data_IF_432825041893
#
_entry.id   IF_432825041893
#
_cell.length_a   1.000
_cell.length_b   1.000
_cell.length_c   1.000
_cell.angle_alpha   90.00
_cell.angle_beta   90.00
_cell.angle_gamma   90.00
#
_symmetry.space_group_name_H-M   'P 1'
#
loop_
_entity.id
_entity.type
_entity.pdbx_description
1 polymer ?
#
# COMPACT_ATOMS: atom_id res chain seq x y z
N UNK A 1 -58.45 60.14 -39.66
CA UNK A 1 -58.69 59.29 -38.68
C UNK A 1 -58.38 58.27 -39.63
N UNK A 2 -57.29 57.16 -39.01
CA UNK A 2 -57.74 55.97 -38.92
C UNK A 2 -55.82 55.78 -38.94
N UNK A 3 -55.60 55.01 -37.74
CA UNK A 3 -53.91 54.60 -37.47
C UNK A 3 -54.01 53.11 -37.53
N UNK A 4 -52.75 52.71 -38.22
CA UNK A 4 -52.84 51.47 -38.47
C UNK A 4 -51.57 50.69 -37.70
N UNK A 5 -51.56 50.32 -36.32
CA UNK A 5 -50.66 49.71 -36.10
C UNK A 5 -49.56 48.33 -36.30
N UNK A 6 -48.52 48.22 -36.30
CA UNK A 6 -47.95 47.02 -36.62
C UNK A 6 -47.58 46.49 -35.47
N UNK A 7 -47.71 45.05 -35.66
CA UNK A 7 -47.86 43.76 -34.56
C UNK A 7 -46.81 43.15 -34.14
N UNK A 8 -45.74 43.14 -33.60
CA UNK A 8 -44.62 42.65 -33.02
C UNK A 8 -44.60 41.29 -33.07
N UNK A 9 -44.41 39.96 -33.66
CA UNK A 9 -44.67 38.71 -33.53
C UNK A 9 -43.50 38.39 -32.16
N UNK A 10 -44.05 37.61 -31.62
CA UNK A 10 -43.42 36.53 -29.89
C UNK A 10 -42.97 35.40 -30.75
N UNK A 11 -41.61 35.71 -30.86
CA UNK A 11 -40.12 34.92 -30.81
C UNK A 11 -39.93 34.08 -29.83
N UNK A 12 -39.97 34.66 -28.39
CA UNK A 12 -39.07 34.91 -27.36
C UNK A 12 -39.18 33.74 -26.70
N UNK A 13 -40.39 33.03 -27.18
CA UNK A 13 -40.52 32.25 -25.46
C UNK A 13 -40.51 30.68 -26.20
N UNK A 14 -39.95 30.22 -27.30
CA UNK A 14 -39.46 28.98 -27.83
C UNK A 14 -37.96 28.50 -27.64
N UNK A 15 -37.34 29.70 -27.98
CA UNK A 15 -35.85 29.98 -27.69
C UNK A 15 -35.29 29.96 -26.18
N UNK A 16 -35.93 30.08 -25.30
CA UNK A 16 -35.73 29.59 -24.31
C UNK A 16 -35.43 28.36 -23.28
N UNK A 17 -36.53 27.56 -23.97
CA UNK A 17 -36.88 26.36 -23.51
C UNK A 17 -36.29 25.42 -23.97
N UNK A 18 -35.70 25.57 -25.37
CA UNK A 18 -34.40 24.49 -26.48
C UNK A 18 -33.07 25.11 -25.55
N UNK A 19 -32.71 26.25 -24.81
CA UNK A 19 -31.47 26.25 -24.45
C UNK A 19 -31.37 25.25 -23.40
N UNK A 20 -32.36 25.48 -22.47
CA UNK A 20 -32.53 24.50 -20.96
C UNK A 20 -32.42 23.13 -21.38
N UNK A 21 -32.81 22.18 -21.75
CA UNK A 21 -32.90 21.24 -22.52
C UNK A 21 -31.38 20.72 -22.87
N UNK A 22 -30.72 21.60 -23.84
CA UNK A 22 -29.56 21.18 -24.24
C UNK A 22 -28.37 21.48 -22.93
N UNK A 23 -28.33 22.71 -22.00
CA UNK A 23 -28.04 22.30 -20.74
C UNK A 23 -27.62 21.12 -20.05
N UNK A 24 -29.09 20.70 -19.76
CA UNK A 24 -29.32 19.65 -18.73
C UNK A 24 -28.58 18.48 -19.37
N UNK A 25 -28.88 18.09 -20.88
CA UNK A 25 -27.81 17.28 -20.98
C UNK A 25 -27.02 17.19 -21.60
N UNK A 26 -25.76 18.16 -21.49
CA UNK A 26 -24.45 18.09 -21.43
C UNK A 26 -23.94 18.18 -20.61
N UNK A 27 -24.73 18.07 -19.16
CA UNK A 27 -24.14 17.83 -17.93
C UNK A 27 -23.68 16.01 -17.74
N UNK A 28 -24.95 15.16 -18.07
CA UNK A 28 -24.51 13.72 -18.09
C UNK A 28 -23.41 13.36 -19.28
N UNK A 29 -22.28 13.53 -17.99
CA UNK A 29 -21.09 12.35 -18.34
C UNK A 29 -20.00 12.92 -19.70
N UNK A 30 -19.13 13.70 -19.14
CA UNK A 30 -18.29 14.12 -19.77
C UNK A 30 -16.88 13.17 -19.04
N UNK A 31 -17.28 12.40 -18.01
CA UNK A 31 -16.40 11.77 -17.72
C UNK A 31 -16.38 10.42 -18.32
N UNK A 32 -17.30 9.93 -18.94
CA UNK A 32 -17.76 8.38 -19.51
C UNK A 32 -17.08 8.55 -21.07
N UNK A 33 -17.76 9.67 -21.79
CA UNK A 33 -16.89 9.85 -22.71
C UNK A 33 -15.22 10.18 -23.37
N UNK A 34 -14.50 10.45 -21.47
CA UNK A 34 -13.55 10.78 -21.68
C UNK A 34 -12.55 8.80 -21.35
N UNK A 35 -13.66 8.04 -21.40
CA UNK A 35 -13.24 6.53 -21.82
C UNK A 35 -13.31 5.97 -22.92
N UNK A 36 -13.58 6.56 -23.93
CA UNK A 36 -14.32 6.23 -25.58
C UNK A 36 -13.10 6.83 -26.25
N UNK A 37 -12.19 8.06 -26.06
CA UNK A 37 -10.84 8.18 -26.79
C UNK A 37 -9.64 8.11 -26.42
N UNK A 38 -9.77 8.01 -24.90
CA UNK A 38 -8.32 7.85 -24.14
C UNK A 38 -7.58 6.38 -23.83
N UNK A 39 -6.66 6.53 -23.45
CA UNK A 39 -5.92 5.06 -23.11
C UNK A 39 -6.04 4.95 -21.61
N UNK A 40 -7.66 5.28 -21.09
CA UNK A 40 -7.78 5.61 -19.78
C UNK A 40 -8.64 4.57 -18.78
N UNK A 41 -8.89 3.88 -19.37
CA UNK A 41 -9.93 2.74 -18.92
C UNK A 41 -9.28 1.54 -19.07
N UNK A 42 -8.44 1.03 -18.66
CA UNK A 42 -7.57 0.20 -18.45
C UNK A 42 -7.90 -0.65 -17.36
N UNK A 43 -8.95 -2.11 -17.85
CA UNK A 43 -9.24 -2.58 -16.85
C UNK A 43 -10.08 -2.25 -15.95
N UNK A 44 -11.30 -1.95 -16.18
CA UNK A 44 -12.09 -1.08 -15.30
C UNK A 44 -11.20 -0.18 -14.47
N UNK A 45 -9.71 0.52 -14.51
CA UNK A 45 -9.42 1.42 -13.50
C UNK A 45 -10.07 2.81 -13.72
N UNK A 46 -10.84 3.22 -12.59
CA UNK A 46 -11.32 4.52 -12.57
C UNK A 46 -11.06 5.51 -11.16
N UNK A 47 -9.78 6.01 -11.05
CA UNK A 47 -9.60 6.38 -9.84
C UNK A 47 -10.79 7.37 -9.39
N UNK A 48 -10.98 7.73 -8.13
CA UNK A 48 -11.79 8.46 -7.79
C UNK A 48 -11.17 8.91 -6.63
N UNK A 49 -9.90 9.97 -6.12
CA UNK A 49 -9.36 9.98 -5.23
C UNK A 49 -9.83 11.30 -4.58
N UNK A 50 -10.40 11.87 -4.93
CA UNK A 50 -11.53 13.12 -4.15
C UNK A 50 -12.19 12.47 -2.73
N UNK A 51 -13.20 11.27 -3.85
CA UNK A 51 -14.14 10.21 -2.80
C UNK A 51 -13.06 9.76 -1.82
N UNK A 52 -11.96 9.16 -2.29
CA UNK A 52 -10.94 8.54 -1.50
C UNK A 52 -10.65 9.45 -0.19
N UNK A 53 -10.03 10.42 -0.44
CA UNK A 53 -9.55 11.20 0.33
C UNK A 53 -10.65 11.88 1.42
N UNK A 54 -12.42 11.95 1.27
CA UNK A 54 -13.03 12.25 2.15
C UNK A 54 -13.39 11.06 3.38
N UNK A 55 -13.79 9.91 2.38
CA UNK A 55 -13.83 8.69 2.75
C UNK A 55 -13.14 8.54 4.05
N UNK A 56 -11.35 8.57 3.88
CA UNK A 56 -10.65 8.28 4.87
C UNK A 56 -10.59 9.44 5.76
N UNK A 57 -10.57 10.26 5.43
CA UNK A 57 -10.78 11.42 6.57
C UNK A 57 -12.10 11.70 7.70
N UNK A 58 -13.42 11.04 7.29
CA UNK A 58 -14.16 10.56 8.03
C UNK A 58 -14.42 9.57 8.50
N UNK A 59 -13.71 7.82 8.51
CA UNK A 59 -13.62 7.28 8.50
C UNK A 59 -12.56 6.14 9.46
N UNK A 60 -11.44 6.97 8.92
CA UNK A 60 -10.28 6.48 8.99
C UNK A 60 -9.60 7.55 10.69
N UNK A 61 -10.16 6.71 11.86
CA UNK A 61 -9.60 7.59 12.99
C UNK A 61 -8.02 7.34 13.58
N UNK A 62 -7.87 8.15 14.06
CA UNK A 62 -6.03 8.17 14.33
C UNK A 62 -4.79 8.00 13.48
N UNK A 63 -5.22 7.59 12.07
CA UNK A 63 -4.17 7.60 10.99
C UNK A 63 -3.57 8.38 10.24
N UNK A 64 -3.47 9.76 10.83
CA UNK A 64 -3.60 11.33 9.98
C UNK A 64 -2.57 10.98 8.81
N UNK A 65 -1.41 10.43 9.73
CA UNK A 65 0.08 10.00 8.33
C UNK A 65 -0.45 9.28 7.69
N UNK A 66 -0.88 7.67 7.75
CA UNK A 66 -1.28 6.74 7.29
C UNK A 66 -1.85 7.55 5.63
N UNK A 67 -3.30 8.19 6.32
CA UNK A 67 -4.10 8.66 5.12
C UNK A 67 -2.92 9.47 3.88
N UNK A 68 -2.32 10.52 4.63
CA UNK A 68 -1.49 11.38 3.98
C UNK A 68 -0.40 10.69 2.80
N UNK A 69 0.31 10.11 3.28
CA UNK A 69 1.34 9.25 2.33
C UNK A 69 0.61 8.17 1.59
N UNK A 70 -0.47 7.54 1.60
CA UNK A 70 -1.38 6.66 0.82
C UNK A 70 -1.55 7.49 -0.35
N UNK A 71 -2.43 8.50 -0.24
CA UNK A 71 -3.37 9.26 -1.24
C UNK A 71 -1.99 9.96 -1.87
N UNK A 72 -0.88 10.44 -1.08
CA UNK A 72 0.30 11.40 -1.92
C UNK A 72 1.00 10.31 -2.53
N UNK A 73 1.18 8.82 -2.12
CA UNK A 73 2.12 8.36 -3.10
C UNK A 73 0.55 7.46 -4.32
N UNK A 74 -0.44 7.30 -4.01
CA UNK A 74 -0.98 6.80 -5.08
C UNK A 74 -1.48 7.94 -5.84
N UNK A 75 -2.01 8.98 -5.48
CA UNK A 75 -2.20 9.87 -6.81
C UNK A 75 -0.42 10.25 -7.40
N UNK A 76 0.63 10.32 -6.80
CA UNK A 76 1.77 10.70 -7.94
C UNK A 76 2.15 9.35 -8.33
N UNK A 77 1.67 8.60 -8.14
CA UNK A 77 1.39 7.34 -9.25
C UNK A 77 1.04 6.93 -10.34
N UNK A 78 -0.60 7.40 -10.11
CA UNK A 78 -1.42 7.17 -10.57
C UNK A 78 -1.01 8.03 -11.82
N UNK A 79 -1.00 9.20 -11.68
CA UNK A 79 -0.70 10.48 -12.87
C UNK A 79 0.16 10.38 -13.83
N UNK A 80 1.36 9.08 -13.35
CA UNK A 80 2.73 9.05 -13.91
C UNK A 80 2.43 7.94 -15.58
N UNK A 81 2.20 8.69 -16.44
CA UNK A 81 1.93 7.03 -17.80
C UNK A 81 2.82 6.28 -18.10
N UNK A 82 3.98 6.46 -17.19
CA UNK A 82 5.19 5.67 -18.04
C UNK A 82 5.93 5.24 -16.57
N UNK A 83 5.14 4.77 -15.16
CA UNK A 83 6.02 4.07 -14.03
C UNK A 83 7.03 3.28 -14.26
N UNK A 84 8.42 3.94 -13.63
CA UNK A 84 9.35 2.71 -13.82
C UNK A 84 9.64 1.61 -12.84
N UNK A 85 8.63 1.09 -11.62
CA UNK A 85 8.53 0.41 -11.09
C UNK A 85 7.16 0.32 -10.52
N UNK A 86 6.90 -0.83 -9.86
CA UNK A 86 5.14 -0.88 -9.48
C UNK A 86 5.11 0.08 -8.15
N UNK A 87 3.55 0.65 -7.68
CA UNK A 87 3.47 0.65 -6.28
C UNK A 87 3.28 -0.05 -5.73
N UNK A 88 4.29 -0.14 -4.20
CA UNK A 88 4.12 -0.90 -3.28
C UNK A 88 4.04 -0.31 -1.76
N UNK A 89 3.05 -0.65 -1.37
CA UNK A 89 2.50 -0.16 -0.10
C UNK A 89 2.58 -1.54 1.08
N UNK A 90 3.00 -1.09 2.18
CA UNK A 90 3.71 -1.85 3.26
C UNK A 90 2.84 -1.48 4.57
N UNK A 91 1.44 -2.11 4.54
CA UNK A 91 0.97 -1.41 5.70
C UNK A 91 0.80 -2.29 6.87
N UNK A 92 1.47 -1.54 8.23
CA UNK A 92 1.81 -2.55 8.96
C UNK A 92 1.36 -1.93 10.65
N UNK A 93 1.09 -2.57 11.90
CA UNK A 93 0.65 -1.74 12.91
C UNK A 93 -0.53 -3.24 13.60
N UNK A 94 -0.92 -2.86 14.95
CA UNK A 94 -1.95 -3.95 15.60
C UNK A 94 -3.00 -4.21 14.85
N UNK A 95 -3.56 -4.92 14.98
CA UNK A 95 -5.03 -5.37 14.67
C UNK A 95 -6.04 -4.61 15.08
N UNK A 96 -6.80 -4.65 14.24
CA UNK A 96 -7.94 -3.31 14.71
C UNK A 96 -7.96 -1.59 14.18
N UNK A 97 -6.54 -1.57 13.62
CA UNK A 97 -6.25 -0.23 13.45
C UNK A 97 -6.69 0.10 11.97
N UNK A 98 -7.54 -0.66 11.33
CA UNK A 98 -8.23 -0.28 9.76
C UNK A 98 -7.22 -0.71 8.69
N UNK A 99 -5.69 -1.15 8.51
CA UNK A 99 -5.09 -1.52 7.54
C UNK A 99 -5.89 -2.30 6.48
N UNK A 100 -6.60 -3.37 6.75
CA UNK A 100 -7.91 -4.12 5.72
C UNK A 100 -9.17 -3.14 5.30
N UNK A 101 -9.44 -2.26 6.48
CA UNK A 101 -10.04 -0.83 6.07
C UNK A 101 -9.76 0.05 4.77
N UNK A 102 -8.48 0.36 4.56
CA UNK A 102 -7.33 1.25 3.82
C UNK A 102 -7.44 0.27 2.57
N UNK A 103 -7.26 -1.11 2.58
CA UNK A 103 -7.02 -1.43 1.76
C UNK A 103 -8.13 -1.91 0.91
N UNK A 104 -9.38 -2.12 1.38
CA UNK A 104 -10.82 -2.56 0.86
C UNK A 104 -11.32 -0.70 0.18
N UNK A 105 -11.01 0.51 0.74
CA UNK A 105 -11.53 1.55 0.37
C UNK A 105 -10.28 1.74 -0.88
N UNK A 106 -9.06 1.79 -0.92
CA UNK A 106 -8.01 1.60 -1.96
C UNK A 106 -9.21 0.82 -2.90
N UNK A 107 -9.50 -0.17 -3.47
CA UNK A 107 -9.79 -1.43 -3.95
C UNK A 107 -11.18 -0.27 -4.68
N UNK A 108 -11.93 0.00 -3.45
CA UNK A 108 -13.63 0.55 -3.86
C UNK A 108 -13.11 1.71 -4.87
N UNK A 109 -12.71 2.42 -4.40
CA UNK A 109 -12.01 3.90 -5.37
C UNK A 109 -11.46 3.84 -6.41
N UNK A 110 -10.50 2.35 -6.69
CA UNK A 110 -9.65 2.31 -7.74
C UNK A 110 -10.28 1.75 -8.94
N UNK A 111 -11.03 0.75 -9.04
CA UNK A 111 -11.90 -0.10 -9.54
C UNK A 111 -13.65 0.06 -9.24
N UNK A 112 -14.46 0.03 -10.23
CA UNK A 112 -15.77 -0.03 -10.27
C UNK A 112 -16.56 -1.06 -9.38
N UNK A 113 -15.92 -1.74 -9.36
CA UNK A 113 -16.26 -2.91 -8.99
C UNK A 113 -15.93 -3.27 -7.44
N UNK A 114 -14.79 -2.59 -7.08
CA UNK A 114 -14.20 -2.75 -5.90
C UNK A 114 -13.31 -4.00 -5.98
N UNK A 115 -13.64 -4.70 -4.43
CA UNK A 115 -12.77 -5.58 -3.93
C UNK A 115 -13.69 -7.21 -5.04
N UNK A 116 -14.30 -7.06 -5.40
CA UNK A 116 -15.40 -7.80 -6.30
C UNK A 116 -14.38 -7.65 -8.10
N UNK A 117 -13.77 -6.77 -8.39
CA UNK A 117 -13.22 -6.53 -10.00
C UNK A 117 -12.62 -7.43 -10.07
N UNK A 118 -12.22 -7.98 -11.38
CA UNK A 118 -11.75 -9.16 -11.99
C UNK A 118 -9.95 -8.95 -11.65
N UNK A 119 -9.38 -7.59 -11.39
CA UNK A 119 -8.56 -7.25 -11.08
C UNK A 119 -7.61 -6.48 -9.88
N UNK A 120 -8.93 -7.16 -9.03
CA UNK A 120 -8.04 -7.11 -7.89
C UNK A 120 -8.12 -8.39 -7.00
N UNK A 121 -6.76 -8.71 -6.62
CA UNK A 121 -6.29 -9.92 -6.38
C UNK A 121 -6.68 -9.66 -4.67
N UNK A 122 -6.84 -11.10 -3.83
CA UNK A 122 -6.66 -11.08 -2.72
C UNK A 122 -6.10 -12.09 -2.31
N UNK A 123 -4.90 -12.45 -2.13
CA UNK A 123 -4.10 -13.43 -1.22
C UNK A 123 -3.73 -13.39 0.11
N UNK A 124 -3.73 -14.49 1.06
CA UNK A 124 -3.52 -14.80 2.15
C UNK A 124 -2.67 -16.07 2.12
N UNK A 125 -1.60 -15.92 2.73
CA UNK A 125 -0.74 -17.32 2.64
C UNK A 125 -1.05 -18.60 3.43
N UNK A 126 -1.84 -18.03 4.87
CA UNK A 126 -2.18 -19.22 5.41
C UNK A 126 -3.45 -19.94 4.96
N UNK A 127 -4.35 -19.48 4.03
CA UNK A 127 -5.23 -20.09 3.37
C UNK A 127 -4.61 -20.81 2.34
N UNK A 128 -3.76 -20.27 1.56
CA UNK A 128 -3.21 -20.96 0.10
C UNK A 128 -2.29 -21.74 0.20
N UNK A 129 -1.36 -21.46 1.13
CA UNK A 129 0.11 -22.47 1.30
C UNK A 129 -0.03 -23.01 2.37
N UNK A 130 -0.96 -23.88 3.32
CA UNK A 130 -0.82 -24.58 4.59
C UNK A 130 0.24 -25.55 4.49
N UNK A 131 0.58 -26.48 3.63
CA UNK A 131 1.25 -27.31 4.01
C UNK A 131 2.75 -27.17 2.94
N UNK A 132 3.96 -26.97 4.46
CA UNK A 132 4.53 -26.48 3.62
C UNK A 132 6.55 -27.54 2.52
N UNK A 133 5.58 -28.76 3.19
CA UNK A 133 6.14 -29.89 1.91
C UNK A 133 5.87 -29.70 0.71
N UNK A 134 5.00 -28.90 0.29
CA UNK A 134 4.68 -28.55 -1.21
C UNK A 134 5.25 -26.89 -1.52
N UNK A 135 6.07 -26.55 -0.94
CA UNK A 135 6.26 -25.05 -1.24
C UNK A 135 7.10 -24.48 -2.48
N UNK A 136 7.83 -26.29 -3.18
CA UNK A 136 8.27 -25.69 -4.46
C UNK A 136 7.20 -25.78 -5.80
N UNK A 137 6.05 -26.26 -5.35
CA UNK A 137 5.28 -26.36 -6.24
C UNK A 137 3.86 -24.32 -5.67
N UNK A 138 4.02 -24.36 -4.51
CA UNK A 138 3.47 -23.24 -4.26
C UNK A 138 4.26 -21.86 -5.05
N UNK A 139 5.67 -21.77 -4.75
CA UNK A 139 6.65 -20.68 -5.70
C UNK A 139 6.01 -20.72 -7.25
N UNK A 140 5.79 -22.09 -7.37
CA UNK A 140 5.32 -21.71 -9.26
C UNK A 140 4.10 -21.78 -9.05
N UNK A 141 3.46 -21.67 -8.16
CA UNK A 141 1.59 -21.52 -8.77
C UNK A 141 1.73 -20.03 -8.06
N UNK A 142 2.19 -19.20 -6.94
CA UNK A 142 2.25 -17.85 -6.75
C UNK A 142 3.11 -17.20 -8.21
N UNK A 143 4.16 -17.24 -8.66
CA UNK A 143 4.70 -16.87 -10.07
C UNK A 143 3.55 -17.08 -11.25
N UNK A 144 3.00 -18.39 -11.50
CA UNK A 144 2.18 -18.02 -12.57
C UNK A 144 0.90 -17.21 -12.36
N UNK A 145 0.49 -17.23 -10.98
CA UNK A 145 -0.55 -16.38 -11.03
C UNK A 145 -0.41 -15.17 -10.73
N UNK A 146 0.79 -14.55 -9.91
CA UNK A 146 0.80 -13.05 -10.36
C UNK A 146 1.41 -12.58 -11.82
N UNK A 147 1.57 -13.49 -12.76
CA UNK A 147 2.16 -13.24 -13.82
C UNK A 147 0.53 -13.26 -14.91
N UNK A 148 0.17 -14.15 -14.49
CA UNK A 148 -0.85 -14.52 -15.27
C UNK A 148 -2.52 -13.00 -15.40
N UNK A 149 -2.62 -12.68 -14.31
CA UNK A 149 -3.20 -11.51 -14.14
C UNK A 149 -2.81 -10.42 -14.52
N UNK A 150 -1.33 -10.15 -14.46
CA UNK A 150 -0.47 -9.14 -15.40
C UNK A 150 -0.59 -9.00 -16.56
N UNK A 151 -0.31 -10.15 -16.99
CA UNK A 151 -0.78 -10.45 -18.56
C UNK A 151 -2.38 -10.18 -18.94
N UNK A 152 -2.98 -10.51 -18.14
CA UNK A 152 -4.31 -9.96 -18.32
C UNK A 152 -4.53 -8.88 -18.47
N UNK A 153 -4.42 -7.92 -17.52
CA UNK A 153 -3.78 -6.22 -16.86
C UNK A 153 -2.71 -5.84 -15.85
N UNK A 154 -2.00 -4.87 -17.05
CA UNK A 154 -1.16 -4.40 -16.04
C UNK A 154 -1.42 -3.73 -14.80
N UNK A 155 -2.49 -3.12 -15.15
CA UNK A 155 -3.03 -2.14 -13.49
C UNK A 155 -3.70 -3.35 -12.79
N UNK A 156 -3.38 -4.41 -12.56
CA UNK A 156 -3.42 -4.85 -11.56
C UNK A 156 -3.33 -4.39 -9.61
N UNK A 157 -4.19 -4.97 -9.12
CA UNK A 157 -4.08 -4.48 -7.85
C UNK A 157 -3.91 -6.30 -6.86
N UNK A 158 -2.96 -5.70 -6.52
CA UNK A 158 -2.54 -7.51 -5.62
C UNK A 158 -2.40 -7.09 -4.08
N UNK A 159 -3.64 -7.38 -3.17
CA UNK A 159 -3.96 -7.51 -2.04
C UNK A 159 -2.96 -8.78 -0.68
N UNK A 160 -1.67 -8.53 -0.81
CA UNK A 160 -1.16 -9.79 0.16
C UNK A 160 -1.07 -9.40 1.63
N UNK A 161 -2.41 -10.19 2.24
CA UNK A 161 -2.73 -10.45 3.87
C UNK A 161 -1.88 -10.91 4.82
N UNK A 162 -1.82 -10.78 5.67
CA UNK A 162 -0.62 -11.73 6.73
C UNK A 162 0.16 -12.23 6.26
N UNK A 163 0.74 -11.34 6.04
CA UNK A 163 2.19 -10.86 5.23
C UNK A 163 3.30 -11.31 6.40
N UNK A 164 3.34 -10.98 7.39
CA UNK A 164 3.66 -11.86 8.33
C UNK A 164 4.27 -13.40 8.28
N UNK A 165 2.81 -14.03 7.83
CA UNK A 165 3.03 -15.23 7.61
C UNK A 165 3.63 -16.03 6.07
N UNK A 166 3.90 -15.06 5.49
CA UNK A 166 4.68 -15.51 3.85
C UNK A 166 5.95 -15.98 4.20
N UNK A 167 6.42 -17.31 4.04
CA UNK A 167 7.77 -17.69 4.26
C UNK A 167 8.64 -16.69 3.47
N UNK A 168 9.56 -16.33 3.34
CA UNK A 168 10.78 -15.86 2.60
C UNK A 168 10.75 -16.69 1.40
N UNK A 169 10.75 -17.77 1.06
CA UNK A 169 10.85 -18.60 -0.03
C UNK A 169 10.13 -18.03 -1.19
N UNK A 170 8.82 -17.58 -0.84
CA UNK A 170 7.79 -17.23 -1.42
C UNK A 170 7.67 -15.35 -1.61
N UNK A 171 8.46 -15.13 -0.88
CA UNK A 171 9.09 -13.40 -1.18
C UNK A 171 9.83 -13.23 -2.25
N UNK A 172 10.99 -14.41 -2.51
CA UNK A 172 11.74 -14.30 -3.44
C UNK A 172 10.71 -14.24 -4.68
N UNK A 173 10.31 -15.53 -4.86
CA UNK A 173 9.25 -15.86 -5.98
C UNK A 173 8.21 -14.14 -6.45
N UNK A 174 7.62 -12.79 -5.66
CA UNK A 174 7.53 -12.00 -5.80
C UNK A 174 8.54 -10.65 -6.28
N UNK A 175 9.72 -10.62 -5.83
CA UNK A 175 10.85 -9.64 -5.95
C UNK A 175 11.12 -9.40 -7.59
N UNK A 176 10.80 -10.00 -8.41
CA UNK A 176 10.98 -9.79 -9.57
C UNK A 176 10.01 -8.77 -10.41
N UNK A 177 8.87 -8.89 -9.66
CA UNK A 177 7.35 -7.99 -9.83
C UNK A 177 7.60 -6.93 -9.26
N UNK A 178 7.90 -6.99 -8.62
CA UNK A 178 8.01 -5.45 -7.76
C UNK A 178 9.48 -4.51 -8.09
N UNK A 179 10.18 -5.07 -8.71
CA UNK A 179 11.34 -4.38 -9.41
C UNK A 179 10.71 -3.59 -10.78
N UNK A 180 12.19 -3.09 -11.54
CA UNK A 180 11.50 -2.41 -12.57
C UNK A 180 11.75 -2.73 -13.69
N UNK A 181 10.97 -4.43 -13.45
CA UNK A 181 11.09 -4.98 -14.68
C UNK A 181 9.68 -4.58 -15.77
N UNK A 182 10.78 -4.59 -17.06
CA UNK A 182 9.96 -4.13 -18.13
C UNK A 182 8.83 -5.75 -18.85
N UNK A 183 7.82 -4.97 -19.95
CA UNK A 183 6.27 -5.50 -20.64
C UNK A 183 7.03 -6.70 -20.91
N UNK A 184 6.08 -7.62 -20.16
CA UNK A 184 6.06 -9.32 -20.64
C UNK A 184 4.63 -9.60 -21.13
N UNK A 185 4.81 -9.73 -22.64
CA UNK A 185 3.55 -10.30 -23.36
C UNK A 185 2.96 -8.98 -23.30
N UNK A 186 3.60 -7.94 -23.91
CA UNK A 186 2.81 -6.99 -24.25
C UNK A 186 2.24 -6.07 -23.13
N UNK A 187 2.25 -6.38 -22.01
CA UNK A 187 1.79 -5.61 -21.22
C UNK A 187 2.84 -4.87 -19.92
N UNK A 188 2.14 -3.54 -19.53
CA UNK A 188 3.10 -3.15 -18.90
C UNK A 188 2.85 -3.38 -17.11
N UNK A 189 3.95 -4.08 -16.75
CA UNK A 189 3.86 -4.73 -15.31
C UNK A 189 3.90 -3.25 -14.59
N UNK A 190 4.60 -2.40 -14.60
CA UNK A 190 4.69 -1.52 -13.76
C UNK A 190 3.92 -0.61 -13.25
N UNK A 191 3.04 -0.43 -13.88
CA UNK A 191 1.39 -0.37 -13.57
C UNK A 191 0.92 -0.62 -12.45
N UNK A 192 1.18 -2.08 -11.94
CA UNK A 192 0.80 -2.89 -10.78
C UNK A 192 0.89 -2.25 -9.65
N UNK A 193 0.22 -2.54 -8.89
CA UNK A 193 -0.15 -1.67 -7.63
C UNK A 193 -0.05 -3.16 -6.57
N UNK A 194 0.80 -2.95 -5.06
CA UNK A 194 1.01 -4.08 -4.73
C UNK A 194 0.61 -3.38 -3.30
N UNK A 195 -0.09 -4.23 -2.19
CA UNK A 195 -0.25 -3.58 -0.84
C UNK A 195 -0.27 -5.01 -0.29
N UNK A 196 0.90 -4.76 0.66
CA UNK A 196 0.93 -6.10 1.82
C UNK A 196 0.98 -5.41 2.95
N UNK A 197 -0.11 -6.29 3.50
CA UNK A 197 -0.74 -6.29 5.13
C UNK A 197 -0.07 -7.12 6.06
N UNK A 198 0.50 -6.30 7.26
CA UNK A 198 1.18 -7.05 8.19
C UNK A 198 0.71 -7.00 9.49
N UNK A 199 0.52 -7.85 10.15
CA UNK A 199 -0.22 -7.76 11.78
C UNK A 199 0.82 -7.95 12.80
N UNK A 200 1.71 -6.51 14.00
CA UNK A 200 2.21 -6.88 14.84
C UNK A 200 1.29 -6.93 16.06
N UNK A 201 1.69 -8.43 16.05
CA UNK A 201 1.06 -9.55 16.98
C UNK A 201 2.10 -8.98 18.52
N UNK A 202 1.59 -8.36 19.30
CA UNK A 202 1.91 -8.37 20.73
C UNK A 202 2.83 -9.28 20.67
N UNK A 203 3.87 -9.42 21.49
CA UNK A 203 4.11 -10.46 22.20
C UNK A 203 3.69 -10.85 23.37
N UNK A 204 2.62 -10.99 23.54
CA UNK A 204 1.80 -11.81 25.04
C UNK A 204 3.19 -12.00 26.14
N UNK A 205 3.31 -11.67 26.36
CA UNK A 205 4.29 -12.46 28.01
C UNK A 205 3.30 -13.31 28.51
N UNK A 206 4.00 -14.93 27.75
CA UNK A 206 3.69 -15.86 28.76
C UNK A 206 5.11 -15.90 29.57
N UNK A 207 4.62 -16.23 30.77
CA UNK A 207 5.75 -16.32 32.20
C UNK A 207 5.76 -15.18 32.88
N UNK A 208 4.66 -15.12 34.07
CA UNK A 208 4.38 -14.40 35.15
C UNK A 208 5.48 -15.00 36.24
N UNK A 209 6.62 -14.96 35.58
CA UNK A 209 7.49 -14.98 37.46
C UNK A 209 7.30 -14.13 38.22
N UNK A 210 7.01 -14.52 39.47
CA UNK A 210 6.34 -13.87 40.58
C UNK A 210 7.64 -12.80 41.68
N UNK A 211 7.69 -11.71 41.13
CA UNK A 211 8.52 -10.71 41.59
C UNK A 211 7.78 -10.93 43.13
N UNK A 212 8.29 -11.99 44.31
CA UNK A 212 8.27 -12.34 45.63
C UNK A 212 9.86 -11.16 45.76
N UNK A 213 9.34 -10.04 46.49
CA UNK A 213 10.17 -9.77 47.81
C UNK A 213 9.24 -8.51 48.59
N UNK A 214 9.82 -8.73 49.91
CA UNK A 214 10.82 -8.22 50.51
C UNK A 214 11.23 -8.84 51.82
N UNK A 215 12.58 -9.14 51.45
CA UNK A 215 13.44 -9.10 53.04
C UNK A 215 14.48 -9.95 53.31
N UNK A 216 15.69 -9.43 53.42
CA UNK A 216 16.72 -9.57 54.23
C UNK A 216 18.33 -9.03 53.88
N UNK A 217 18.84 -8.04 54.23
CA UNK A 217 20.19 -8.19 54.39
C UNK A 217 20.80 -9.29 55.16
N UNK A 218 21.92 -9.78 54.62
CA UNK A 218 22.75 -9.33 55.52
C UNK A 218 24.33 -9.11 55.26
N UNK A 219 25.35 -8.23 55.61
CA UNK A 219 26.71 -7.84 55.93
C UNK A 219 27.73 -8.18 55.16
N UNK A 220 28.30 -7.58 54.59
CA UNK A 220 29.16 -7.60 54.25
C UNK A 220 30.68 -7.92 55.20
N UNK A 221 31.67 -8.99 54.95
CA UNK A 221 32.79 -8.44 55.70
C UNK A 221 34.11 -7.96 55.22
N UNK A 222 35.21 -7.50 55.26
CA UNK A 222 36.19 -6.39 55.34
C UNK A 222 37.78 -7.20 54.06
N UNK A 223 38.36 -6.17 53.86
CA UNK A 223 39.41 -6.94 53.10
C UNK A 223 40.62 -7.21 54.24
N UNK A 224 41.67 -7.76 54.33
CA UNK A 224 42.87 -7.25 54.91
C UNK A 224 44.02 -6.50 53.55
N UNK A 225 44.54 -5.49 54.09
CA UNK A 225 45.06 -4.86 53.48
C UNK A 225 46.64 -5.41 54.03
N UNK A 226 47.86 -5.05 52.70
CA UNK A 226 49.19 -5.35 53.29
C UNK A 226 50.22 -6.09 53.37
N UNK A 227 51.30 -6.99 52.86
CA UNK A 227 52.59 -6.31 53.23
C UNK A 227 53.57 -7.28 51.86
N UNK A 228 54.55 -7.17 51.30
CA UNK A 228 55.52 -5.98 50.94
C UNK A 228 56.88 -6.68 50.68
N UNK A 229 57.05 -5.66 49.60
CA UNK A 229 58.77 -6.08 48.91
C UNK A 229 59.48 -7.62 48.59
N UNK A 230 60.21 -7.35 47.77
CA UNK A 230 60.75 -6.62 46.73
C UNK A 230 61.99 -7.54 45.91
N UNK A 231 62.32 -7.71 44.76
CA UNK A 231 63.69 -7.55 44.06
C UNK A 231 64.04 -6.40 42.99
N UNK A 232 64.81 -5.42 42.88
CA UNK A 232 65.14 -4.60 41.52
C UNK A 232 66.33 -5.43 41.32
N UNK A 233 67.11 -5.69 39.88
CA UNK A 233 67.89 -5.13 39.28
C UNK A 233 67.50 -4.96 38.06
N UNK A 234 67.58 -4.03 37.27
CA UNK A 234 68.39 -4.14 35.49
C UNK A 234 69.69 -4.46 35.82
N UNK A 235 70.61 -3.19 34.83
CA UNK A 235 70.17 -2.91 34.21
C UNK A 235 70.96 -3.34 32.35
N UNK A 236 70.32 -2.68 31.18
CA UNK A 236 71.73 -1.71 30.38
C UNK A 236 70.95 -2.52 28.88
N UNK A 237 70.61 -1.17 28.05
CA UNK A 237 70.54 -1.09 26.64
C UNK A 237 71.74 -0.98 26.13
N UNK A 238 72.14 -0.40 24.76
CA UNK A 238 71.19 0.02 23.46
C UNK A 238 71.86 -0.20 22.35
N UNK A 239 71.45 0.51 20.97
CA UNK A 239 71.71 0.21 19.99
C UNK A 239 71.80 -0.65 18.30
N UNK A 240 71.61 -0.04 17.20
CA UNK A 240 71.86 1.22 16.21
C UNK A 240 70.74 0.75 15.13
N UNK A 241 70.63 1.94 14.30
CA UNK A 241 70.30 2.02 13.16
C UNK A 241 70.67 1.17 12.01
N UNK A 242 70.06 0.88 10.81
CA UNK A 242 70.50 0.59 9.89
C UNK A 242 69.09 0.37 8.89
#
# INVERSE_FOLDING_TARGET
MAAVTRGCRSWGSLLGLLALVSAAAAAWDLTSLHCSFGTFCECDFRPDFQGLECDLAQHLAGQHLARALVVKALKAFVQDPAPTKPLVLSLHGWTGTGKSYVSSLLAHYLFRDGLRSPHVHHFSPVIHFPHPSQMERYKKDLKSWVQGNLTTCGRSLFLFDEMDKLTPGLMEVLRPFLGSSWVVYGTNYRKAIFIFIRWLLALGHHGRASLGCPGALPATPAAPRAALRAQRAGPAGPGAQG
#
